data_IF_738165447588
#
_entry.id   IF_738165447588
#
_cell.length_a   1.000
_cell.length_b   1.000
_cell.length_c   1.000
_cell.angle_alpha   90.00
_cell.angle_beta   90.00
_cell.angle_gamma   90.00
#
_symmetry.space_group_name_H-M   'P 1'
#
loop_
_entity.id
_entity.type
_entity.pdbx_description
1 polymer ?
#
# COMPACT_ATOMS: atom_id res chain seq x y z
N UNK A 1 4.75 -29.79 15.93
CA UNK A 1 3.94 -29.35 15.83
C UNK A 1 4.41 -27.84 15.22
N UNK A 2 3.56 -27.03 13.97
CA UNK A 2 4.15 -25.69 13.61
C UNK A 2 3.58 -24.62 14.56
N UNK A 3 4.40 -23.54 15.28
CA UNK A 3 4.00 -22.79 15.79
C UNK A 3 3.13 -21.32 15.52
N UNK A 4 1.97 -21.51 15.69
CA UNK A 4 1.20 -20.26 15.38
C UNK A 4 1.96 -19.00 15.40
N UNK A 5 1.69 -18.07 14.37
CA UNK A 5 2.58 -17.12 14.34
C UNK A 5 1.36 -15.87 13.90
N UNK A 6 0.90 -14.76 14.25
CA UNK A 6 0.49 -13.16 14.12
C UNK A 6 1.47 -12.28 13.63
N UNK A 7 1.28 -11.64 12.55
CA UNK A 7 1.92 -10.88 11.95
C UNK A 7 0.97 -9.56 12.02
N UNK A 8 1.92 -8.06 12.68
CA UNK A 8 1.45 -7.45 13.06
C UNK A 8 2.15 -6.15 12.22
N UNK A 9 1.28 -5.71 11.45
CA UNK A 9 2.11 -5.01 10.31
C UNK A 9 1.80 -3.29 10.64
N UNK A 10 2.43 -2.64 11.04
CA UNK A 10 2.41 -1.16 11.15
C UNK A 10 2.56 -0.26 9.31
N UNK A 11 1.47 -0.19 9.01
CA UNK A 11 1.18 0.04 7.76
C UNK A 11 1.49 1.65 7.48
N UNK A 12 1.76 2.51 8.04
CA UNK A 12 2.35 3.65 8.14
C UNK A 12 3.70 3.77 7.75
N UNK A 13 4.43 2.93 8.83
CA UNK A 13 6.08 2.43 8.41
C UNK A 13 6.27 1.69 7.25
N UNK A 14 5.54 1.00 7.26
CA UNK A 14 5.83 0.45 6.04
C UNK A 14 5.24 1.03 4.90
N UNK A 15 4.64 1.73 4.75
CA UNK A 15 4.29 2.41 3.43
C UNK A 15 5.46 4.08 3.45
N UNK A 16 5.58 4.38 4.30
CA UNK A 16 6.99 5.35 4.05
C UNK A 16 8.15 4.83 4.04
N UNK A 17 8.56 3.45 4.38
CA UNK A 17 9.37 2.64 4.17
C UNK A 17 10.12 1.94 3.10
N UNK A 18 8.69 1.98 2.09
CA UNK A 18 8.58 1.06 0.66
C UNK A 18 9.58 1.92 0.08
N UNK A 19 9.46 3.12 -0.12
CA UNK A 19 10.44 3.92 -1.29
C UNK A 19 11.90 3.85 -1.07
N UNK A 20 11.99 3.27 0.16
CA UNK A 20 13.80 2.95 0.45
C UNK A 20 14.10 1.60 -0.38
N UNK A 21 12.93 0.25 0.05
CA UNK A 21 13.22 -0.57 -1.01
C UNK A 21 13.08 -0.13 -2.49
N UNK A 22 12.17 0.56 -3.14
CA UNK A 22 12.30 1.02 -4.73
C UNK A 22 13.60 1.60 -4.98
N UNK A 23 13.91 2.66 -4.27
CA UNK A 23 15.33 2.99 -4.10
C UNK A 23 16.83 2.08 -4.55
N UNK A 24 16.39 1.20 -3.47
CA UNK A 24 17.30 0.10 -3.05
C UNK A 24 18.09 -1.04 -4.72
N UNK A 25 16.47 -1.01 -5.45
CA UNK A 25 16.42 -1.87 -7.20
C UNK A 25 17.25 -0.76 -7.92
N UNK A 26 17.13 0.55 -8.01
CA UNK A 26 17.05 1.13 -9.09
C UNK A 26 15.98 0.84 -10.10
N UNK A 27 15.22 0.09 -9.76
CA UNK A 27 13.61 -0.49 -11.02
C UNK A 27 13.18 0.84 -10.97
N UNK A 28 12.01 1.14 -12.25
CA UNK A 28 11.15 1.36 -11.95
C UNK A 28 9.59 0.69 -12.19
N UNK A 29 8.64 0.84 -10.95
CA UNK A 29 7.42 -0.07 -11.00
C UNK A 29 7.59 -1.00 -10.23
N UNK A 30 8.87 -1.19 -9.45
CA UNK A 30 8.59 -1.95 -8.16
C UNK A 30 7.10 -1.85 -7.31
N UNK A 31 6.61 -3.26 -7.61
CA UNK A 31 5.33 -3.43 -6.61
C UNK A 31 5.64 -4.68 -5.88
N UNK A 32 4.99 -4.47 -4.51
CA UNK A 32 5.14 -6.09 -3.42
C UNK A 32 4.12 -6.82 -3.90
N UNK A 33 4.28 -7.73 -3.82
CA UNK A 33 3.55 -9.25 -3.47
C UNK A 33 3.21 -8.78 -1.66
N UNK A 34 1.88 -8.45 -1.50
CA UNK A 34 1.02 -8.18 -0.73
C UNK A 34 0.34 -10.07 -0.25
N UNK A 35 0.37 -10.73 -1.38
CA UNK A 35 -0.68 -11.82 -1.06
C UNK A 35 0.62 -12.94 -0.31
N UNK A 36 1.70 -12.61 -1.11
CA UNK A 36 2.89 -13.77 -0.57
C UNK A 36 3.50 -13.05 0.85
N UNK A 37 3.84 -11.91 0.96
CA UNK A 37 4.02 -11.41 2.13
C UNK A 37 4.41 -12.23 3.43
N UNK A 38 3.04 -12.57 4.40
CA UNK A 38 2.93 -13.40 5.21
C UNK A 38 3.26 -14.10 5.48
N UNK A 39 3.35 -14.93 4.19
CA UNK A 39 3.92 -16.48 4.15
C UNK A 39 5.20 -16.49 4.21
N UNK A 40 5.99 -15.14 3.55
CA UNK A 40 7.72 -15.29 3.01
C UNK A 40 8.08 -15.11 4.36
N UNK A 41 7.45 -14.17 5.07
CA UNK A 41 7.90 -13.62 6.43
C UNK A 41 7.91 -14.75 7.53
N UNK A 42 6.65 -15.43 7.76
CA UNK A 42 6.46 -16.84 8.26
C UNK A 42 7.87 -17.51 7.97
N UNK A 43 7.99 -17.41 6.86
CA UNK A 43 9.51 -18.70 6.34
C UNK A 43 10.46 -18.19 6.94
N UNK A 44 10.91 -16.75 6.49
CA UNK A 44 12.07 -16.59 7.23
C UNK A 44 12.05 -16.47 8.69
N UNK A 45 11.18 -16.05 9.36
CA UNK A 45 11.04 -16.19 10.53
C UNK A 45 11.19 -17.68 11.78
N UNK A 46 10.66 -18.52 10.54
CA UNK A 46 11.18 -19.86 10.79
C UNK A 46 12.98 -20.17 10.73
N UNK A 47 13.23 -19.79 9.89
CA UNK A 47 14.62 -20.02 9.82
C UNK A 47 15.20 -19.22 10.68
N UNK A 48 15.19 -18.10 11.33
CA UNK A 48 15.52 -17.49 12.51
C UNK A 48 15.20 -18.08 13.36
N UNK A 49 14.22 -18.51 13.70
CA UNK A 49 14.10 -19.76 15.35
C UNK A 49 14.52 -20.74 14.85
N UNK A 50 14.81 -21.45 13.70
CA UNK A 50 14.77 -22.53 13.37
C UNK A 50 13.87 -23.78 13.95
N UNK A 51 12.28 -23.44 13.75
CA UNK A 51 11.05 -23.59 13.59
C UNK A 51 10.12 -23.42 12.68
N UNK A 52 9.18 -24.74 12.49
CA UNK A 52 8.45 -24.80 11.72
C UNK A 52 7.36 -23.87 12.23
N UNK A 53 6.95 -22.52 11.60
CA UNK A 53 5.92 -21.54 11.50
C UNK A 53 4.79 -21.11 10.79
N UNK A 54 3.65 -21.25 11.43
CA UNK A 54 2.44 -21.16 10.79
C UNK A 54 2.03 -19.60 10.88
N UNK A 55 1.57 -19.21 9.60
CA UNK A 55 1.00 -17.69 9.79
C UNK A 55 -0.08 -17.95 9.96
N UNK A 56 -1.01 -17.72 11.52
CA UNK A 56 -2.44 -18.00 11.14
C UNK A 56 -3.35 -16.95 10.77
N UNK A 57 -2.89 -15.67 11.22
CA UNK A 57 -3.16 -14.01 10.78
C UNK A 57 -2.23 -13.26 10.41
N UNK A 58 -2.56 -12.43 9.46
CA UNK A 58 -1.82 -11.16 9.26
C UNK A 58 -2.72 -9.98 9.45
N UNK A 59 -2.18 -9.09 10.18
CA UNK A 59 -3.06 -7.57 10.72
C UNK A 59 -2.25 -6.52 10.09
N UNK A 60 -2.93 -5.78 9.48
CA UNK A 60 -2.27 -4.42 8.76
C UNK A 60 -3.45 -3.52 9.70
N UNK A 61 -2.65 -2.38 9.49
CA UNK A 61 -2.99 -1.02 10.65
C UNK A 61 -2.65 0.35 10.01
N UNK A 62 -3.39 0.88 9.78
CA UNK A 62 -3.31 1.85 8.38
C UNK A 62 -4.42 3.47 8.84
N UNK A 63 -4.33 4.31 8.37
CA UNK A 63 -4.84 5.86 8.53
C UNK A 63 -5.43 5.39 7.44
N UNK A 64 -6.49 6.42 7.20
CA UNK A 64 -7.74 7.15 6.09
C UNK A 64 -8.30 8.11 6.20
N UNK A 65 -7.08 9.80 5.55
CA UNK A 65 -7.69 11.01 5.70
C UNK A 65 -8.97 10.97 4.87
N UNK A 66 -9.90 11.87 5.27
CA UNK A 66 -11.33 11.91 5.21
C UNK A 66 -11.32 13.28 4.87
N UNK A 67 -10.75 14.53 5.03
CA UNK A 67 -11.08 16.03 4.68
C UNK A 67 -9.86 16.36 4.25
N UNK A 68 -8.65 15.81 4.13
CA UNK A 68 -7.53 16.32 3.80
C UNK A 68 -7.52 17.09 2.49
N UNK A 69 -6.54 18.59 2.20
CA UNK A 69 -7.46 19.37 1.30
C UNK A 69 -5.82 18.73 -0.10
N UNK A 70 -6.93 18.77 -1.33
CA UNK A 70 -5.93 18.05 -2.49
C UNK A 70 -5.54 16.45 -2.38
N UNK A 71 -6.31 16.02 -1.45
CA UNK A 71 -5.63 14.60 -1.09
C UNK A 71 -7.45 13.73 -1.78
N UNK A 72 -7.08 12.75 -2.73
CA UNK A 72 -8.55 11.51 -2.96
C UNK A 72 -8.05 10.17 -2.67
N UNK A 73 -8.67 9.78 -1.37
CA UNK A 73 -8.64 8.76 -0.88
C UNK A 73 -9.16 7.10 -1.25
N UNK A 74 -9.37 7.70 -2.42
CA UNK A 74 -9.94 6.46 -3.48
C UNK A 74 -9.13 5.19 -3.64
N UNK A 75 -7.56 5.51 -4.07
CA UNK A 75 -6.59 4.20 -4.51
C UNK A 75 -6.70 3.81 -2.91
N UNK A 76 -6.49 4.44 -1.74
CA UNK A 76 -6.16 3.64 -0.54
C UNK A 76 -7.06 3.04 0.06
N UNK A 77 -8.63 3.34 -0.23
CA UNK A 77 -9.56 2.32 0.34
C UNK A 77 -9.21 1.23 -0.82
N UNK A 78 -9.53 1.52 -2.44
CA UNK A 78 -9.38 0.31 -3.30
C UNK A 78 -7.95 -0.31 -2.34
N UNK A 79 -7.08 -0.29 -2.00
CA UNK A 79 -6.16 -0.78 -1.17
C UNK A 79 -6.03 -1.68 -0.79
N UNK A 80 -6.95 -0.95 0.82
CA UNK A 80 -7.81 -1.89 1.79
C UNK A 80 -8.12 -2.88 1.45
N UNK A 81 -9.29 -2.63 0.68
CA UNK A 81 -10.17 -3.73 0.16
C UNK A 81 -9.65 -5.12 -0.64
N UNK A 82 -8.32 -4.75 -1.17
CA UNK A 82 -7.61 -5.73 -2.21
C UNK A 82 -6.72 -6.34 -0.59
N UNK A 83 -5.95 -5.94 0.11
CA UNK A 83 -5.76 -6.13 1.37
C UNK A 83 -6.74 -7.26 2.16
N UNK A 84 -7.79 -7.23 2.26
CA UNK A 84 -8.49 -7.95 3.00
C UNK A 84 -9.48 -8.60 1.87
N UNK A 85 -9.63 -8.74 1.04
CA UNK A 85 -10.43 -9.22 0.12
C UNK A 85 -9.72 -10.49 -0.64
N UNK A 86 -8.71 -10.29 -1.29
CA UNK A 86 -7.56 -10.53 -2.32
C UNK A 86 -6.67 -10.98 -1.42
N UNK A 87 -5.98 -10.78 -0.28
CA UNK A 87 -5.25 -11.46 0.14
C UNK A 87 -5.03 -11.86 1.92
N UNK A 88 -6.33 -11.55 2.57
CA UNK A 88 -7.08 -12.53 3.61
C UNK A 88 -6.02 -11.91 4.86
N UNK A 89 -5.98 -10.39 4.55
CA UNK A 89 -5.64 -9.71 5.92
C UNK A 89 -6.52 -9.39 6.88
N UNK A 90 -6.76 -9.20 8.17
CA UNK A 90 -7.33 -8.13 9.06
C UNK A 90 -6.90 -6.87 8.95
N UNK A 91 -7.46 -5.94 8.29
CA UNK A 91 -7.17 -4.46 8.08
C UNK A 91 -7.88 -3.47 8.83
N UNK A 92 -7.15 -2.70 10.03
CA UNK A 92 -7.89 -2.21 11.05
C UNK A 92 -7.58 -0.78 10.47
N UNK A 93 -8.30 0.06 9.88
CA UNK A 93 -7.94 1.60 9.23
C UNK A 93 -8.89 2.50 10.09
N UNK A 94 -8.11 3.09 10.29
CA UNK A 94 -8.42 4.43 11.14
C UNK A 94 -8.57 5.66 10.93
N UNK A 95 -9.48 6.59 10.47
CA UNK A 95 -9.90 7.72 9.80
C UNK A 95 -9.21 8.78 10.61
N UNK A 96 -9.46 9.91 9.39
CA UNK A 96 -8.58 10.88 9.72
C UNK A 96 -9.15 12.27 9.46
N UNK A 97 -9.81 12.79 10.74
CA UNK A 97 -10.59 14.09 10.21
C UNK A 97 -9.54 15.18 10.11
N UNK A 98 -8.93 15.71 9.13
CA UNK A 98 -7.84 16.61 8.92
C UNK A 98 -8.44 18.18 9.66
N UNK A 99 -9.67 18.43 9.47
CA UNK A 99 -10.29 19.54 10.26
C UNK A 99 -10.38 19.40 11.60
N UNK A 100 -10.66 18.75 12.27
CA UNK A 100 -10.74 18.23 14.14
C UNK A 100 -9.38 18.14 14.27
N UNK A 101 -8.56 17.12 13.42
CA UNK A 101 -7.20 16.57 14.11
C UNK A 101 -5.68 16.90 13.91
N UNK A 102 -5.97 18.40 14.01
CA UNK A 102 -4.59 19.04 13.38
C UNK A 102 -3.62 18.72 14.28
N UNK A 103 -2.49 18.23 13.94
CA UNK A 103 -1.04 18.31 14.55
C UNK A 103 -0.82 16.78 14.58
N UNK A 104 -1.85 15.50 15.23
CA UNK A 104 -1.37 14.32 15.38
C UNK A 104 -1.22 13.42 14.19
N UNK A 105 0.17 12.93 14.69
CA UNK A 105 0.62 12.22 13.81
C UNK A 105 0.19 10.57 13.20
N UNK A 106 -0.16 10.32 12.10
CA UNK A 106 -0.55 9.34 11.83
C UNK A 106 -0.23 7.59 12.73
N UNK A 107 1.31 7.76 12.23
CA UNK A 107 2.33 6.55 13.23
C UNK A 107 1.69 6.48 14.79
N UNK A 108 1.09 7.55 15.63
CA UNK A 108 0.91 7.35 16.76
C UNK A 108 -0.66 6.45 17.09
N UNK A 109 -1.08 6.79 16.02
CA UNK A 109 -2.78 6.47 16.45
C UNK A 109 -2.84 4.79 15.38
N UNK A 110 -1.88 4.66 14.45
CA UNK A 110 -1.28 3.30 13.78
C UNK A 110 -0.75 1.89 15.54
N UNK A 111 0.19 3.03 16.24
CA UNK A 111 0.73 2.55 17.34
C UNK A 111 -0.11 1.96 18.09
N UNK A 112 -1.00 2.74 18.01
CA UNK A 112 -2.47 2.24 19.51
C UNK A 112 -2.97 1.46 19.38
N UNK A 113 -3.41 1.19 18.14
CA UNK A 113 -4.37 0.16 17.14
C UNK A 113 -3.63 -1.19 17.27
N UNK A 114 -2.31 -0.73 16.88
CA UNK A 114 -1.98 -2.58 16.66
C UNK A 114 -1.72 -2.85 18.07
N UNK A 115 -0.79 -2.07 19.03
CA UNK A 115 -0.88 -2.28 20.43
C UNK A 115 -1.98 -2.52 20.64
N UNK A 116 -2.70 -2.43 20.91
CA UNK A 116 -4.35 -2.79 21.40
C UNK A 116 -4.69 -4.13 20.98
N UNK A 117 -4.60 -4.51 19.34
CA UNK A 117 -4.82 -5.71 18.98
C UNK A 117 -4.13 -6.97 18.88
N UNK A 118 -2.53 -6.76 19.26
CA UNK A 118 -1.57 -7.57 19.63
C UNK A 118 -2.09 -7.54 21.00
N UNK A 119 -2.36 -7.41 22.19
CA UNK A 119 -2.14 -7.12 23.38
C UNK A 119 -3.70 -8.25 23.88
N UNK A 120 -4.92 -7.68 22.99
CA UNK A 120 -5.89 -8.40 22.22
C UNK A 120 -5.63 -9.90 22.13
N UNK A 121 -5.04 -9.72 20.90
CA UNK A 121 -4.53 -11.98 20.89
C UNK A 121 -3.79 -12.23 21.82
N UNK A 122 -3.09 -11.99 22.51
CA UNK A 122 -1.93 -12.05 23.52
C UNK A 122 -2.66 -12.63 24.60
N UNK A 123 -3.17 -12.06 24.97
CA UNK A 123 -4.15 -12.41 26.29
C UNK A 123 -5.20 -13.08 25.63
N UNK A 124 -5.45 -13.85 24.35
CA UNK A 124 -6.69 -14.99 24.26
C UNK A 124 -5.56 -16.34 24.43
N UNK A 125 -6.19 -17.40 24.86
CA UNK A 125 -5.59 -18.63 24.94
C UNK A 125 -5.34 -19.28 23.56
N UNK A 126 -4.48 -20.01 23.12
CA UNK A 126 -4.45 -20.65 21.84
C UNK A 126 -4.54 -19.95 20.40
N UNK A 127 -4.09 -18.54 20.29
CA UNK A 127 -4.72 -17.23 19.41
C UNK A 127 -3.11 -17.57 18.86
N UNK A 128 -2.34 -17.36 19.37
CA UNK A 128 -0.63 -17.59 18.91
C UNK A 128 -0.07 -17.78 19.97
N UNK A 129 1.49 -18.49 19.28
CA UNK A 129 2.50 -18.37 19.94
C UNK A 129 3.54 -17.64 19.72
N UNK A 130 3.61 -17.13 18.73
CA UNK A 130 5.00 -15.61 18.10
C UNK A 130 3.95 -14.68 17.55
N UNK A 131 4.07 -13.39 18.54
CA UNK A 131 4.12 -12.42 17.56
C UNK A 131 5.21 -11.98 16.65
N UNK A 132 4.58 -11.24 15.59
CA UNK A 132 5.64 -11.08 14.20
C UNK A 132 5.15 -9.68 14.24
N UNK A 133 6.05 -8.79 15.13
CA UNK A 133 5.90 -7.27 14.39
C UNK A 133 6.53 -6.84 13.67
N UNK A 134 6.31 -6.31 12.53
CA UNK A 134 6.63 -5.92 10.94
C UNK A 134 6.25 -3.81 11.24
N UNK A 135 7.53 -3.20 11.75
CA UNK A 135 7.54 -2.08 11.98
C UNK A 135 8.99 -1.54 12.68
N UNK A 136 9.20 -0.59 12.80
CA UNK A 136 10.19 0.46 12.93
C UNK A 136 10.03 1.40 13.89
N UNK A 137 9.54 1.46 14.72
CA UNK A 137 9.46 2.56 15.84
C UNK A 137 9.90 2.02 16.88
N UNK A 138 10.59 2.75 17.88
CA UNK A 138 11.21 2.52 19.18
C UNK A 138 10.10 2.63 20.58
N UNK A 139 9.37 2.96 19.82
CA UNK A 139 7.70 2.60 20.78
C UNK A 139 6.76 1.70 20.96
N UNK A 140 7.45 0.61 20.21
CA UNK A 140 6.88 -0.87 20.49
C UNK A 140 7.71 -1.11 21.55
N UNK A 141 8.39 -0.65 22.09
CA UNK A 141 9.15 -1.55 22.94
C UNK A 141 8.29 -1.79 24.25
N UNK A 142 7.65 -1.25 25.04
CA UNK A 142 6.58 -1.40 25.82
C UNK A 142 5.66 -2.72 25.76
N UNK A 143 5.10 -2.53 24.38
CA UNK A 143 4.23 -3.48 23.99
C UNK A 143 4.83 -4.51 24.20
N UNK A 144 6.22 -5.13 22.98
CA UNK A 144 6.76 -6.37 23.09
C UNK A 144 7.13 -6.94 24.65
N UNK A 145 8.02 -5.83 25.52
CA UNK A 145 7.54 -6.79 26.96
C UNK A 145 6.29 -7.29 27.37
N UNK A 146 5.25 -6.43 27.33
CA UNK A 146 3.91 -6.94 27.81
C UNK A 146 3.46 -7.79 26.64
N UNK A 147 3.57 -8.45 25.86
CA UNK A 147 3.33 -9.54 24.59
C UNK A 147 4.16 -10.68 25.55
N UNK A 148 5.57 -10.26 25.81
CA UNK A 148 6.54 -11.41 26.39
C UNK A 148 5.76 -12.05 27.85
N UNK A 149 5.55 -10.55 28.55
CA UNK A 149 5.08 -11.21 29.83
C UNK A 149 3.65 -11.89 29.97
N UNK A 150 2.91 -12.15 29.00
CA UNK A 150 1.60 -13.40 28.56
C UNK A 150 2.58 -14.23 28.06
N UNK A 151 3.86 -14.96 28.31
CA UNK A 151 4.32 -16.05 27.30
C UNK A 151 4.22 -16.45 26.05
N UNK A 152 4.30 -15.30 24.76
CA UNK A 152 4.56 -15.05 23.75
C UNK A 152 5.95 -15.01 23.08
N UNK A 153 5.99 -15.25 22.01
CA UNK A 153 7.51 -15.05 21.70
C UNK A 153 6.99 -13.72 20.66
N UNK A 154 7.98 -13.01 20.60
CA UNK A 154 8.11 -12.12 19.92
C UNK A 154 9.56 -11.56 19.03
N UNK A 155 9.43 -11.34 17.65
CA UNK A 155 10.07 -11.53 16.78
C UNK A 155 10.09 -9.80 15.84
N UNK A 156 10.87 -9.67 15.16
CA UNK A 156 10.70 -7.90 14.65
C UNK A 156 11.32 -8.08 13.03
N UNK A 157 10.33 -8.12 12.27
CA UNK A 157 10.59 -7.89 10.93
C UNK A 157 10.73 -6.24 9.86
N UNK A 158 11.98 -5.67 10.26
CA UNK A 158 11.98 -4.11 9.63
C UNK A 158 13.31 -4.16 8.86
N UNK A 159 13.68 -2.69 8.75
CA UNK A 159 14.70 -2.50 7.53
C UNK A 159 15.55 -1.94 8.24
N UNK A 160 17.10 -3.27 8.01
CA UNK A 160 18.42 -3.22 8.44
C UNK A 160 19.23 -1.23 8.37
N UNK A 161 18.42 -0.32 7.67
CA UNK A 161 18.98 1.12 7.62
C UNK A 161 19.94 1.23 6.75
N UNK A 162 20.17 0.29 5.43
CA UNK A 162 21.49 0.14 5.23
C UNK A 162 21.38 1.79 3.77
N UNK A 163 22.51 2.33 3.56
CA UNK A 163 22.56 3.52 3.29
C UNK A 163 21.92 5.02 3.78
N UNK A 164 21.97 4.62 5.40
CA UNK A 164 21.78 5.86 6.06
C UNK A 164 19.72 5.86 6.30
N UNK A 165 19.51 5.16 5.51
CA UNK A 165 18.15 5.20 5.88
C UNK A 165 17.34 4.74 6.92
N UNK A 166 17.23 5.85 7.91
CA UNK A 166 17.15 5.14 9.24
C UNK A 166 15.44 5.00 9.27
N UNK A 167 15.34 4.00 8.27
CA UNK A 167 13.60 3.65 8.58
C UNK A 167 13.18 2.84 9.68
N UNK A 168 14.27 1.90 10.57
CA UNK A 168 14.08 1.55 11.99
C UNK A 168 14.87 2.21 12.73
N UNK A 169 14.37 2.39 13.92
CA UNK A 169 14.89 3.07 14.86
C UNK A 169 16.10 2.51 15.40
N UNK A 170 17.40 2.51 15.29
CA UNK A 170 18.61 2.26 16.01
C UNK A 170 17.86 1.46 17.71
N UNK A 171 17.38 2.21 18.37
CA UNK A 171 17.11 1.52 19.82
C UNK A 171 16.45 0.61 19.49
N UNK A 172 15.73 0.34 18.73
CA UNK A 172 14.30 -0.79 18.59
C UNK A 172 15.52 -2.34 18.18
N UNK A 173 16.52 -1.59 17.24
CA UNK A 173 17.34 -2.86 16.82
C UNK A 173 18.42 -4.24 17.50
N UNK A 174 18.52 -2.67 18.31
CA UNK A 174 19.68 -3.17 19.55
C UNK A 174 19.03 -3.59 20.64
N UNK A 175 17.76 -3.74 20.72
CA UNK A 175 17.23 -4.25 22.43
C UNK A 175 17.07 -5.65 22.34
N UNK A 176 18.06 -6.58 22.18
CA UNK A 176 18.09 -7.81 21.97
C UNK A 176 17.36 -8.94 22.64
N UNK A 177 16.62 -8.03 24.29
CA UNK A 177 15.94 -9.11 25.42
C UNK A 177 14.65 -8.94 24.84
N UNK A 178 13.94 -8.16 23.47
CA UNK A 178 12.88 -8.13 23.21
C UNK A 178 12.54 -9.18 22.60
N UNK A 179 13.57 -9.86 21.76
CA UNK A 179 13.27 -10.61 20.74
C UNK A 179 14.23 -12.11 21.34
N UNK A 180 13.13 -13.03 20.12
CA UNK A 180 13.67 -14.67 20.68
C UNK A 180 14.48 -15.46 19.47
N UNK A 181 15.16 -14.52 18.58
CA UNK A 181 15.69 -14.25 17.27
C UNK A 181 15.99 -12.89 16.62
N UNK A 182 16.89 -12.79 16.19
CA UNK A 182 17.88 -12.04 15.58
C UNK A 182 16.62 -11.41 14.71
N UNK A 183 16.49 -9.98 13.86
CA UNK A 183 15.45 -9.25 13.37
C UNK A 183 16.00 -9.72 11.97
N UNK A 184 14.54 -9.82 11.32
CA UNK A 184 14.68 -10.41 9.67
C UNK A 184 14.49 -8.78 9.05
N UNK A 185 15.28 -9.32 8.19
CA UNK A 185 15.80 -7.33 7.04
C UNK A 185 14.87 -7.18 5.84
N UNK A 186 13.46 -6.72 5.96
CA UNK A 186 12.74 -6.97 4.38
C UNK A 186 13.69 -6.59 2.98
N UNK A 187 14.86 -5.46 3.29
CA UNK A 187 15.59 -4.86 2.98
C UNK A 187 16.50 -6.25 1.86
N UNK A 188 16.64 -7.30 2.73
CA UNK A 188 17.84 -8.04 2.16
C UNK A 188 17.32 -9.19 1.69
N UNK A 189 15.51 -9.34 2.25
CA UNK A 189 15.07 -10.03 1.20
C UNK A 189 13.55 -9.32 -0.09
N UNK A 190 14.54 -8.00 -0.30
CA UNK A 190 13.49 -7.38 -1.52
C UNK A 190 13.24 -8.11 -2.39
N UNK A 191 14.08 -9.01 -3.37
CA UNK A 191 13.82 -10.25 -4.45
C UNK A 191 12.23 -10.81 -4.13
N UNK A 192 12.88 -11.65 -3.02
CA UNK A 192 11.18 -12.44 -2.68
C UNK A 192 9.81 -11.82 -2.70
N UNK A 193 9.72 -10.84 -2.05
CA UNK A 193 8.79 -9.57 -1.96
C UNK A 193 8.01 -9.10 -3.22
N UNK A 194 9.10 -8.99 -4.30
CA UNK A 194 8.26 -8.20 -5.45
C UNK A 194 7.53 -8.96 -6.35
N UNK A 195 6.05 -8.58 -6.81
CA UNK A 195 5.20 -8.90 -7.55
C UNK A 195 5.90 -9.15 -9.01
N UNK A 196 5.95 -10.13 -9.14
CA UNK A 196 6.36 -10.86 -10.75
C UNK A 196 5.03 -10.57 -11.53
N UNK A 197 4.56 -9.96 -12.07
CA UNK A 197 3.69 -9.95 -13.12
C UNK A 197 3.98 -11.04 -14.45
N UNK A 198 3.58 -12.17 -14.36
CA UNK A 198 3.63 -13.05 -15.44
C UNK A 198 3.13 -12.85 -16.98
N UNK A 199 3.69 -12.64 -17.71
CA UNK A 199 3.18 -12.54 -18.81
C UNK A 199 2.87 -13.70 -19.80
N UNK A 200 1.12 -13.25 -19.65
CA UNK A 200 0.09 -14.32 -19.44
C UNK A 200 -0.47 -14.12 -21.70
N UNK A 201 -0.39 -14.61 -22.54
CA UNK A 201 -1.43 -14.60 -23.28
C UNK A 201 -2.88 -14.86 -23.07
N UNK A 202 -3.63 -13.42 -23.31
CA UNK A 202 -4.68 -13.57 -22.79
C UNK A 202 -6.03 -13.46 -23.97
N UNK A 203 -6.99 -14.09 -24.64
CA UNK A 203 -7.87 -13.36 -25.68
C UNK A 203 -8.61 -12.33 -25.01
N UNK A 204 -8.95 -11.11 -25.70
CA UNK A 204 -9.57 -9.83 -25.96
C UNK A 204 -11.49 -10.74 -25.39
N UNK A 205 -12.53 -10.41 -24.22
CA UNK A 205 -13.13 -10.55 -24.16
C UNK A 205 -13.92 -9.78 -25.15
N UNK A 206 -14.04 -8.62 -25.82
CA UNK A 206 -14.61 -7.99 -27.16
C UNK A 206 -14.32 -8.37 -28.51
N UNK A 207 -13.17 -8.90 -28.76
CA UNK A 207 -12.78 -8.94 -30.25
C UNK A 207 -12.37 -10.32 -30.45
N UNK A 208 -11.76 -11.09 -29.40
CA UNK A 208 -11.40 -12.51 -28.88
C UNK A 208 -9.40 -12.40 -29.85
N UNK A 209 -9.08 -11.16 -30.05
CA UNK A 209 -7.24 -11.28 -30.44
C UNK A 209 -7.14 -11.87 -29.21
N UNK A 210 -5.93 -12.38 -29.19
CA UNK A 210 -5.23 -12.76 -28.44
C UNK A 210 -3.72 -11.68 -28.29
N UNK A 211 -3.38 -11.32 -26.94
CA UNK A 211 -2.40 -10.15 -26.56
C UNK A 211 -1.49 -10.27 -25.72
N UNK A 212 -0.38 -10.40 -25.65
CA UNK A 212 0.37 -10.95 -24.10
C UNK A 212 0.03 -9.55 -23.48
N UNK A 213 -0.56 -10.08 -22.40
CA UNK A 213 -0.56 -9.17 -21.16
C UNK A 213 0.08 -9.59 -19.40
N UNK A 214 -0.02 -8.55 -18.89
CA UNK A 214 -0.02 -8.92 -16.96
C UNK A 214 -0.85 -8.77 -16.42
N UNK A 215 -2.43 -8.46 -17.24
CA UNK A 215 -3.14 -8.64 -16.43
C UNK A 215 -4.03 -9.86 -15.68
N UNK A 216 -3.99 -9.12 -14.45
CA UNK A 216 -4.73 -10.83 -13.56
C UNK A 216 -6.26 -10.92 -13.40
N UNK A 217 -6.86 -9.78 -14.00
CA UNK A 217 -8.55 -9.72 -13.49
C UNK A 217 -9.32 -10.85 -14.73
N UNK A 218 -10.54 -10.93 -14.49
CA UNK A 218 -11.07 -11.96 -14.58
C UNK A 218 -11.58 -11.56 -16.33
N UNK A 219 -11.34 -10.21 -16.75
CA UNK A 219 -12.10 -9.82 -18.08
C UNK A 219 -10.60 -9.02 -18.44
N UNK A 220 -10.30 -9.41 -19.85
CA UNK A 220 -9.37 -8.72 -20.64
C UNK A 220 -9.96 -8.17 -21.72
N UNK A 221 -9.18 -6.87 -21.71
CA UNK A 221 -9.71 -6.44 -23.10
C UNK A 221 -8.34 -5.65 -24.05
N UNK A 222 -7.71 -6.52 -25.27
CA UNK A 222 -6.76 -5.99 -25.60
C UNK A 222 -6.71 -4.19 -26.05
N UNK A 223 -5.54 -3.66 -26.03
CA UNK A 223 -4.86 -2.81 -26.46
C UNK A 223 -6.15 -2.03 -27.23
N UNK A 224 -6.09 -2.20 -28.27
CA UNK A 224 -7.13 -2.01 -29.45
C UNK A 224 -8.57 -1.14 -28.92
N UNK A 225 -9.23 -2.53 -28.08
CA UNK A 225 -10.56 -2.26 -27.65
C UNK A 225 -10.88 -1.13 -26.41
N UNK A 226 -9.64 -1.80 -25.81
CA UNK A 226 -9.62 -0.46 -24.84
C UNK A 226 -10.08 0.75 -25.01
N UNK A 227 -8.65 1.24 -25.89
CA UNK A 227 -8.96 2.66 -26.96
C UNK A 227 -10.57 2.72 -27.73
N UNK A 228 -10.88 1.68 -28.20
CA UNK A 228 -12.19 2.16 -28.83
C UNK A 228 -13.41 2.32 -28.02
N UNK A 229 -12.84 1.39 -27.14
CA UNK A 229 -14.47 1.85 -25.59
C UNK A 229 -13.79 2.77 -25.09
N UNK A 230 -13.14 3.91 -25.11
CA UNK A 230 -12.83 5.30 -24.47
C UNK A 230 -13.27 5.81 -25.22
N UNK A 231 -13.30 5.67 -26.69
CA UNK A 231 -13.80 6.62 -28.43
C UNK A 231 -15.29 6.71 -28.46
N UNK A 232 -15.62 8.33 -27.77
CA UNK A 232 -17.38 8.27 -28.04
C UNK A 232 -17.34 9.26 -29.23
N UNK A 233 -18.01 9.49 -29.46
CA UNK A 233 -18.34 10.51 -30.60
C UNK A 233 -19.14 11.66 -29.79
N UNK A 234 -19.03 12.56 -29.33
CA UNK A 234 -19.54 13.76 -28.68
C UNK A 234 -20.08 14.81 -29.64
N UNK A 235 -21.01 15.14 -29.47
CA UNK A 235 -21.55 16.41 -29.86
C UNK A 235 -20.88 17.93 -29.01
N UNK A 236 -20.26 18.80 -29.71
CA UNK A 236 -19.64 19.62 -29.04
C UNK A 236 -20.74 20.56 -28.21
N UNK A 237 -20.34 21.02 -26.67
CA UNK A 237 -21.48 21.95 -26.53
C UNK A 237 -21.17 23.65 -26.78
N UNK A 238 -20.47 23.99 -27.80
CA UNK A 238 -20.25 25.31 -28.42
C UNK A 238 -20.37 25.45 -29.85
N UNK A 239 -20.30 24.56 -30.29
CA UNK A 239 -20.52 24.74 -32.01
C UNK A 239 -21.38 23.41 -32.44
N UNK A 240 -21.96 22.38 -31.51
CA UNK A 240 -22.85 21.03 -32.37
C UNK A 240 -22.43 20.44 -33.24
N UNK A 241 -20.78 20.23 -33.55
CA UNK A 241 -20.04 19.24 -33.99
C UNK A 241 -19.30 17.96 -33.37
N UNK A 242 -20.25 17.23 -34.30
CA UNK A 242 -19.56 15.84 -33.43
C UNK A 242 -18.09 15.38 -33.71
N UNK A 243 -17.87 14.97 -32.85
CA UNK A 243 -15.93 14.64 -32.68
C UNK A 243 -15.67 13.35 -31.95
N UNK A 244 -15.02 12.24 -32.54
CA UNK A 244 -14.72 11.26 -31.55
C UNK A 244 -13.82 11.89 -30.55
N UNK A 245 -13.64 11.54 -29.26
CA UNK A 245 -13.26 12.08 -28.10
C UNK A 245 -13.00 11.02 -27.36
N UNK A 246 -11.94 10.68 -26.20
CA UNK A 246 -11.66 10.02 -25.03
C UNK A 246 -11.96 10.76 -23.80
N UNK A 247 -12.85 12.00 -24.08
CA UNK A 247 -13.13 12.96 -23.15
C UNK A 247 -13.96 12.63 -22.26
N UNK A 248 -14.07 12.02 -20.62
CA UNK A 248 -14.82 11.77 -20.10
C UNK A 248 -15.68 12.42 -19.04
N UNK A 249 -15.63 13.68 -19.03
CA UNK A 249 -16.33 14.41 -18.20
C UNK A 249 -17.63 15.04 -18.85
N UNK A 250 -18.51 15.42 -18.21
CA UNK A 250 -20.24 15.90 -18.46
C UNK A 250 -19.99 16.82 -19.97
N UNK A 251 -18.68 17.90 -19.75
CA UNK A 251 -18.83 19.32 -21.15
C UNK A 251 -17.55 18.19 -22.00
N UNK A 252 -18.21 18.77 -23.16
CA UNK A 252 -16.78 18.57 -24.28
C UNK A 252 -17.15 19.62 -25.08
N UNK A 253 -15.84 19.71 -25.32
CA UNK A 253 -15.43 21.00 -26.17
C UNK A 253 -14.72 20.48 -27.45
N UNK A 254 -14.51 20.56 -28.88
CA UNK A 254 -14.30 20.02 -30.64
C UNK A 254 -12.71 20.51 -30.55
N UNK A 255 -11.56 20.05 -31.15
CA UNK A 255 -10.38 20.66 -31.14
C UNK A 255 -10.73 21.46 -31.72
N UNK A 256 -11.38 22.14 -33.01
CA UNK A 256 -11.48 23.47 -33.30
C UNK A 256 -12.03 24.45 -32.44
N UNK A 257 -12.80 24.28 -31.54
CA UNK A 257 -12.94 25.61 -30.70
C UNK A 257 -12.28 25.41 -28.98
N UNK A 258 -11.28 24.66 -29.05
CA UNK A 258 -10.16 24.30 -28.14
C UNK A 258 -9.07 25.29 -28.39
N UNK A 259 -8.72 24.84 -29.83
CA UNK A 259 -7.72 25.88 -30.81
C UNK A 259 -8.34 27.42 -30.81
N UNK A 260 -9.47 27.62 -30.91
CA UNK A 260 -10.36 28.96 -30.92
C UNK A 260 -9.71 29.70 -29.42
N UNK A 261 -10.51 29.04 -28.97
CA UNK A 261 -10.29 29.29 -27.28
C UNK A 261 -9.21 29.39 -27.26
N UNK A 262 -7.84 28.97 -27.08
CA UNK A 262 -6.60 28.96 -26.77
C UNK A 262 -5.82 30.31 -27.66
N UNK A 263 -6.45 30.47 -29.09
CA UNK A 263 -5.84 31.97 -29.88
C UNK A 263 -6.46 33.06 -28.99
N UNK A 264 -7.72 32.78 -28.24
CA UNK A 264 -8.54 34.28 -28.08
C UNK A 264 -8.11 34.15 -26.48
N UNK A 265 -8.06 33.06 -25.82
CA UNK A 265 -7.79 33.31 -24.15
C UNK A 265 -6.30 33.93 -24.02
N UNK A 266 -5.25 33.97 -24.99
CA UNK A 266 -4.16 34.15 -24.77
C UNK A 266 -4.04 35.84 -25.01
N UNK A 267 -5.12 36.57 -25.46
CA UNK A 267 -5.25 38.17 -25.64
C UNK A 267 -6.17 38.49 -24.11
N UNK A 268 -6.51 37.63 -23.34
CA UNK A 268 -6.94 38.61 -22.06
C UNK A 268 -6.30 37.90 -20.70
N UNK A 269 -5.10 37.48 -21.01
CA UNK A 269 -3.96 37.25 -19.49
C UNK A 269 -3.28 38.87 -19.03
N UNK A 270 -3.15 39.77 -19.79
CA UNK A 270 -2.42 40.74 -20.02
C UNK A 270 -3.04 41.81 -18.69
N UNK A 271 -4.55 42.04 -18.91
CA UNK A 271 -4.70 42.92 -18.06
C UNK A 271 -5.56 42.99 -16.43
N UNK A 272 -5.03 41.86 -15.70
CA UNK A 272 -5.60 41.97 -13.82
C UNK A 272 -3.95 42.02 -13.64
N UNK A 273 -3.38 42.91 -13.49
CA UNK A 273 -1.83 43.18 -12.61
C UNK A 273 -2.49 44.51 -12.14
N UNK A 274 -2.87 44.77 -10.91
CA UNK A 274 -3.51 46.29 -10.03
C UNK A 274 -3.97 45.54 -8.75
N UNK A 275 -3.58 45.23 -7.46
CA UNK A 275 -3.87 46.86 -6.30
C UNK A 275 -5.22 46.19 -6.23
N UNK A 276 -5.44 45.39 -4.44
CA UNK A 276 -4.76 45.94 -3.46
C UNK A 276 -4.73 44.29 -2.65
#
# INVERSE_FOLDING_TARGET
>A
MPQKAMVFIDGSWFYHSRQILFDLKDETGFEIDYKRLPLLVGQWVGDALDADVDVVRACYFGTLPLNKPGYNPAKQRVFYLFLQQDCGYEVEVLEMDHRLEHGISDDRRVGVALAASMMHFASMPGAFDTAILMGGSSDYRPLLRRVRDRGKRTLLVAMNNAENRQATSPVLLVDHALFDAPPVFLDEHIDEIRLVRKELPRACKACGQTEVTTWAGVEFYCSKCRSDHHRRVRTCDTCGREEETTWDKDYFYCSQCRKEFRRNGGARAEETSFTI
#
